data_IF_743476968491
#
_entry.id   IF_743476968491
#
_cell.length_a   1.000
_cell.length_b   1.000
_cell.length_c   1.000
_cell.angle_alpha   90.00
_cell.angle_beta   90.00
_cell.angle_gamma   90.00
#
_symmetry.space_group_name_H-M   'P 1'
#
loop_
_entity.id
_entity.type
_entity.pdbx_description
1 polymer ?
#
# COMPACT_ATOMS: atom_id res chain seq x y z
N UNK A 1 15.84 -12.51 -22.22
CA UNK A 1 15.18 -12.33 -20.95
C UNK A 1 15.18 -10.31 -20.81
N UNK A 2 14.00 -9.84 -20.83
CA UNK A 2 14.47 -8.77 -21.06
C UNK A 2 15.24 -8.13 -19.70
N UNK A 3 16.32 -7.39 -19.90
CA UNK A 3 16.92 -7.32 -18.29
C UNK A 3 15.98 -5.59 -17.82
N UNK A 4 15.68 -5.67 -16.86
CA UNK A 4 15.22 -4.48 -15.72
C UNK A 4 16.21 -3.51 -15.63
N UNK A 5 15.91 -2.06 -15.77
CA UNK A 5 16.75 -1.31 -15.48
C UNK A 5 16.84 -0.97 -13.67
N UNK A 6 18.03 -0.92 -13.57
CA UNK A 6 17.86 -0.72 -11.82
C UNK A 6 16.70 -0.16 -10.94
N UNK A 7 16.32 0.89 -11.31
CA UNK A 7 15.40 2.14 -11.24
C UNK A 7 14.15 1.14 -11.12
N UNK A 8 13.60 -0.01 -12.15
CA UNK A 8 12.64 -0.03 -12.23
C UNK A 8 11.85 -1.51 -11.51
N UNK A 9 13.47 -2.55 -11.16
CA UNK A 9 13.70 -3.34 -9.96
C UNK A 9 13.22 -2.92 -8.71
N UNK A 10 13.90 -1.60 -8.11
CA UNK A 10 13.57 -0.92 -7.09
C UNK A 10 11.66 -0.64 -6.76
N UNK A 11 11.20 -0.64 -7.88
CA UNK A 11 10.16 0.49 -7.86
C UNK A 11 9.16 -0.56 -7.65
N UNK A 12 9.74 -2.19 -8.55
CA UNK A 12 8.67 -3.43 -8.02
C UNK A 12 9.27 -3.89 -6.80
N UNK A 13 9.69 -3.71 -6.60
CA UNK A 13 10.06 -4.48 -4.74
C UNK A 13 9.69 -3.74 -3.72
N UNK A 14 9.47 -2.46 -4.21
CA UNK A 14 9.01 -1.35 -3.13
C UNK A 14 7.29 -1.51 -3.16
N UNK A 15 6.41 -1.74 -4.34
CA UNK A 15 4.91 -1.90 -4.35
C UNK A 15 5.33 -3.30 -3.88
N UNK A 16 5.45 -4.44 -4.43
CA UNK A 16 5.16 -5.53 -3.70
C UNK A 16 5.27 -5.77 -2.58
N UNK A 17 5.94 -4.93 -1.89
CA UNK A 17 6.48 -5.33 -0.28
C UNK A 17 5.19 -4.03 0.28
N UNK A 18 4.65 -2.98 -0.40
CA UNK A 18 3.38 -2.48 0.24
C UNK A 18 2.26 -3.29 0.06
N UNK A 19 1.96 -3.68 -1.15
CA UNK A 19 1.06 -4.50 -1.10
C UNK A 19 0.81 -5.70 -0.32
N UNK A 20 2.09 -6.50 0.10
CA UNK A 20 1.48 -7.89 1.42
C UNK A 20 1.18 -7.00 2.47
N UNK A 21 1.07 -5.93 3.01
CA UNK A 21 0.55 -5.16 4.13
C UNK A 21 -1.22 -5.06 3.89
N UNK A 22 -1.00 -4.22 2.81
CA UNK A 22 -2.58 -4.05 2.16
C UNK A 22 -3.19 -4.86 2.19
N UNK A 23 -2.75 -6.17 1.64
CA UNK A 23 -3.84 -7.20 1.41
C UNK A 23 -4.27 -7.80 2.94
N UNK A 24 -3.31 -8.15 3.60
CA UNK A 24 -3.78 -8.57 5.22
C UNK A 24 -4.89 -7.54 5.30
N UNK A 25 -4.16 -6.34 5.79
CA UNK A 25 -4.78 -5.18 6.61
C UNK A 25 -6.70 -4.93 5.91
N UNK A 26 -6.86 -5.18 4.54
CA UNK A 26 -8.15 -5.71 3.82
C UNK A 26 -8.85 -6.82 4.25
N UNK A 27 -8.08 -7.59 5.08
CA UNK A 27 -9.18 -8.74 5.70
C UNK A 27 -9.59 -8.33 7.01
N UNK A 28 -9.02 -7.34 7.40
CA UNK A 28 -9.31 -6.63 8.84
C UNK A 28 -9.99 -5.41 8.78
N UNK A 29 -10.44 -5.13 7.44
CA UNK A 29 -10.80 -3.60 7.11
C UNK A 29 -11.98 -3.20 7.81
N UNK A 30 -12.89 -3.17 9.00
CA UNK A 30 -13.63 -3.09 10.00
C UNK A 30 -12.67 -2.92 11.19
N UNK A 31 -11.89 -3.23 11.50
CA UNK A 31 -11.06 -2.98 12.79
C UNK A 31 -9.97 -1.80 11.93
N UNK A 32 -9.67 -1.69 10.78
CA UNK A 32 -8.80 -0.62 10.24
C UNK A 32 -8.45 0.99 11.18
N UNK A 33 -8.10 1.64 11.73
CA UNK A 33 -8.14 2.57 12.06
C UNK A 33 -8.29 3.41 10.86
N UNK A 34 -9.27 4.41 10.69
CA UNK A 34 -9.60 5.66 9.63
C UNK A 34 -9.56 6.62 10.60
N UNK A 35 -8.92 7.93 9.51
CA UNK A 35 -8.96 9.69 10.06
C UNK A 35 -9.57 9.71 8.84
N UNK A 36 -10.62 11.14 8.81
CA UNK A 36 -10.89 12.32 8.02
C UNK A 36 -9.63 13.01 7.35
N UNK A 37 -9.25 13.31 5.97
CA UNK A 37 -8.69 14.39 5.75
C UNK A 37 -9.09 15.36 5.48
N UNK A 38 -10.32 15.16 4.57
CA UNK A 38 -11.83 16.22 4.00
C UNK A 38 -12.56 15.59 3.89
N UNK A 39 -13.42 16.26 2.92
CA UNK A 39 -14.62 15.80 2.48
C UNK A 39 -14.52 14.22 1.73
N UNK A 40 -14.96 13.58 1.41
CA UNK A 40 -14.76 12.59 1.31
C UNK A 40 -13.52 11.80 0.70
N UNK A 41 -12.43 12.07 1.50
CA UNK A 41 -11.08 12.10 2.00
C UNK A 41 -10.57 11.54 3.08
N UNK A 42 -10.21 10.18 3.00
CA UNK A 42 -9.98 9.58 3.96
C UNK A 42 -8.08 9.27 3.84
N UNK A 43 -7.55 8.44 4.88
CA UNK A 43 -6.58 8.30 5.70
C UNK A 43 -6.86 6.67 6.56
N UNK A 44 -6.24 5.14 6.28
CA UNK A 44 -6.24 4.66 7.10
C UNK A 44 -4.68 4.02 8.10
N UNK A 45 -4.72 3.67 8.74
CA UNK A 45 -3.45 3.11 9.17
C UNK A 45 -2.59 1.85 7.68
N UNK A 46 -3.16 1.48 7.02
CA UNK A 46 -2.71 1.10 5.81
C UNK A 46 -1.90 1.37 4.99
N UNK A 47 -1.67 3.24 4.93
CA UNK A 47 -1.71 3.76 4.21
C UNK A 47 0.15 4.43 4.53
N UNK A 48 0.13 4.39 5.99
CA UNK A 48 1.51 4.69 6.57
C UNK A 48 2.68 3.60 6.85
#
# INVERSE_FOLDING_TARGET
MAVRSPILNCMIRAAEKAAKGLVRDFGELEQLQVSVKGVSDFVSQADL
#
